data_IF_244697435323
#
_entry.id   IF_244697435323
#
_cell.length_a   1.000
_cell.length_b   1.000
_cell.length_c   1.000
_cell.angle_alpha   90.00
_cell.angle_beta   90.00
_cell.angle_gamma   90.00
#
_symmetry.space_group_name_H-M   'P 1'
#
loop_
_entity.id
_entity.type
_entity.pdbx_description
1 polymer ?
#
# COMPACT_ATOMS: atom_id res chain seq x y z
N UNK A 1 9.41 -22.96 -4.86
CA UNK A 1 9.99 -21.65 -4.89
C UNK A 1 9.10 -20.72 -5.23
N UNK A 2 9.24 -19.51 -4.40
CA UNK A 2 8.51 -18.28 -4.72
C UNK A 2 9.38 -17.13 -5.23
N UNK A 3 9.03 -16.44 -6.22
CA UNK A 3 9.72 -14.91 -6.31
C UNK A 3 8.71 -13.75 -5.86
N UNK A 4 8.84 -12.91 -4.81
CA UNK A 4 8.57 -11.42 -4.83
C UNK A 4 8.96 -10.83 -5.87
N UNK A 5 8.14 -9.99 -6.37
CA UNK A 5 8.36 -8.39 -6.95
C UNK A 5 8.00 -7.18 -6.63
N UNK A 6 8.83 -6.56 -6.80
CA UNK A 6 8.84 -4.96 -6.29
C UNK A 6 8.89 -4.05 -7.59
N UNK A 7 7.92 -4.18 -8.54
CA UNK A 7 8.27 -3.47 -9.99
C UNK A 7 9.06 -4.43 -10.89
N UNK A 8 10.43 -4.19 -11.36
CA UNK A 8 11.77 -4.87 -11.86
C UNK A 8 12.06 -5.93 -11.19
N UNK A 9 12.32 -5.52 -9.58
CA UNK A 9 13.40 -6.04 -8.69
C UNK A 9 12.29 -7.51 -8.64
N UNK A 10 13.34 -8.00 -8.96
CA UNK A 10 12.75 -10.20 -8.38
C UNK A 10 13.61 -10.21 -7.02
N UNK A 11 12.74 -11.18 -6.05
CA UNK A 11 13.69 -11.42 -4.84
C UNK A 11 13.39 -13.27 -5.08
N UNK A 12 14.36 -14.07 -5.19
CA UNK A 12 13.78 -15.58 -4.83
C UNK A 12 13.71 -16.00 -3.38
N UNK A 13 12.33 -16.58 -2.98
CA UNK A 13 12.55 -17.42 -1.80
C UNK A 13 12.33 -18.71 -1.65
N UNK A 14 12.34 -19.50 -0.93
CA UNK A 14 12.44 -20.45 -0.65
C UNK A 14 11.07 -20.87 0.55
N UNK A 15 10.18 -22.17 0.73
CA UNK A 15 9.40 -21.94 0.93
C UNK A 15 9.77 -22.85 2.47
N UNK A 16 10.19 -22.62 3.48
CA UNK A 16 10.17 -23.59 4.53
C UNK A 16 9.35 -24.26 5.32
N UNK A 17 8.44 -23.36 5.61
CA UNK A 17 7.22 -24.11 6.32
C UNK A 17 5.83 -23.18 5.85
N UNK A 18 4.66 -24.42 5.19
CA UNK A 18 3.48 -24.22 4.96
C UNK A 18 2.74 -24.65 5.97
N UNK A 19 1.59 -23.66 6.64
CA UNK A 19 0.90 -24.18 7.51
C UNK A 19 -0.41 -24.13 6.89
N UNK A 20 -1.65 -24.84 6.80
CA UNK A 20 -3.09 -24.87 6.23
C UNK A 20 -4.10 -24.91 7.09
N UNK A 21 -5.21 -23.95 7.12
CA UNK A 21 -6.12 -24.00 7.99
C UNK A 21 -7.73 -24.52 7.58
N UNK A 22 -7.30 -24.51 6.21
CA UNK A 22 -8.54 -25.70 6.00
C UNK A 22 -8.92 -26.47 5.39
N UNK A 23 -9.65 -27.51 5.09
CA UNK A 23 -9.30 -29.38 4.83
C UNK A 23 -9.26 -29.12 3.48
N UNK A 24 -9.10 -28.50 2.56
CA UNK A 24 -9.14 -28.76 1.13
C UNK A 24 -7.74 -29.06 0.71
N UNK A 25 -7.88 -30.15 -0.11
CA UNK A 25 -6.40 -30.93 -0.58
C UNK A 25 -5.52 -29.58 -1.74
N UNK A 26 -5.30 -28.94 -2.05
CA UNK A 26 -4.94 -28.34 -2.48
C UNK A 26 -4.43 -26.89 -2.15
N UNK A 27 -2.94 -26.58 -1.54
CA UNK A 27 -2.71 -24.95 -1.14
C UNK A 27 -2.48 -24.27 -2.30
N UNK A 28 -2.84 -23.08 -2.21
CA UNK A 28 -3.44 -21.91 -3.43
C UNK A 28 -1.89 -21.84 -3.95
N UNK A 29 -0.95 -21.85 -3.60
CA UNK A 29 0.28 -21.50 -3.87
C UNK A 29 0.93 -23.23 -4.77
N UNK A 30 -0.22 -24.01 -4.88
CA UNK A 30 0.84 -25.21 -5.84
C UNK A 30 2.12 -25.27 -6.59
N UNK A 31 2.17 -24.20 -7.33
CA UNK A 31 2.84 -23.71 -8.71
C UNK A 31 4.94 -24.55 -8.00
N UNK A 32 5.48 -25.00 -8.58
CA UNK A 32 6.62 -24.85 -7.73
C UNK A 32 7.78 -23.97 -8.56
N UNK A 33 7.29 -22.70 -9.07
CA UNK A 33 7.72 -21.23 -9.51
C UNK A 33 6.50 -20.36 -9.68
N UNK A 34 6.10 -19.83 -8.36
CA UNK A 34 4.92 -18.76 -8.25
C UNK A 34 6.01 -17.68 -8.09
N UNK A 35 5.38 -16.41 -9.02
CA UNK A 35 5.84 -15.15 -8.82
C UNK A 35 4.85 -14.19 -8.39
N UNK A 36 5.03 -13.43 -7.17
CA UNK A 36 3.97 -12.92 -6.45
C UNK A 36 4.55 -10.74 -6.32
N UNK A 37 3.51 -10.72 -6.86
CA UNK A 37 3.74 -9.33 -7.33
C UNK A 37 3.47 -8.11 -6.32
N UNK A 38 3.97 -7.31 -5.50
CA UNK A 38 4.04 -6.51 -4.34
C UNK A 38 3.08 -5.35 -5.24
N UNK A 39 1.64 -5.33 -4.96
CA UNK A 39 0.98 -3.93 -5.39
C UNK A 39 1.43 -2.80 -4.28
N UNK A 40 1.45 -2.80 -3.12
CA UNK A 40 1.98 -1.87 -1.98
C UNK A 40 2.12 -2.28 -0.25
N UNK A 41 1.62 -1.09 0.09
CA UNK A 41 2.48 -1.69 1.84
C UNK A 41 1.29 -0.91 2.43
N UNK A 42 1.36 -1.48 3.58
CA UNK A 42 -0.01 -1.30 4.78
C UNK A 42 0.49 -1.19 5.18
N UNK A 43 0.30 -0.03 6.81
CA UNK A 43 0.59 0.19 7.42
C UNK A 43 -0.62 -0.36 8.57
N UNK A 44 -0.46 -1.19 9.80
CA UNK A 44 -1.20 -1.72 10.62
C UNK A 44 -2.48 -2.27 9.98
N UNK A 45 -2.56 -3.58 9.53
CA UNK A 45 -3.62 -4.41 8.60
C UNK A 45 -4.44 -4.66 10.03
N UNK A 46 -5.63 -5.13 9.94
CA UNK A 46 -6.63 -5.38 10.65
C UNK A 46 -5.89 -6.83 11.42
N UNK A 47 -5.82 -7.08 12.57
CA UNK A 47 -5.61 -7.70 13.67
C UNK A 47 -5.89 -9.21 13.33
N UNK A 48 -6.81 -9.48 13.03
CA UNK A 48 -7.37 -10.55 12.69
C UNK A 48 -7.95 -10.54 11.56
N UNK A 49 -7.14 -11.65 10.71
CA UNK A 49 -7.51 -12.55 9.05
C UNK A 49 -8.05 -13.73 9.19
N UNK A 50 -9.01 -14.60 8.67
CA UNK A 50 -9.16 -15.68 8.11
C UNK A 50 -8.18 -16.08 7.28
N UNK A 51 -7.12 -16.29 7.46
CA UNK A 51 -6.37 -17.06 6.85
C UNK A 51 -6.25 -18.41 7.20
N UNK A 52 -5.99 -18.43 5.28
CA UNK A 52 -6.06 -20.12 4.64
C UNK A 52 -4.89 -21.04 4.95
N UNK A 53 -4.07 -19.75 4.70
CA UNK A 53 -2.79 -20.60 4.40
C UNK A 53 -1.42 -19.63 5.24
N UNK A 54 -0.36 -20.11 5.48
CA UNK A 54 0.68 -19.39 6.38
C UNK A 54 2.11 -20.14 5.38
N UNK A 55 2.75 -19.53 4.84
CA UNK A 55 3.96 -19.90 4.66
C UNK A 55 4.85 -18.81 5.36
N UNK A 56 6.22 -19.44 5.69
CA UNK A 56 7.27 -19.05 5.74
C UNK A 56 8.21 -18.76 4.85
N UNK A 57 8.55 -18.20 4.70
CA UNK A 57 9.64 -17.91 3.19
C UNK A 57 11.40 -17.68 3.31
N UNK A 58 12.35 -18.24 3.01
CA UNK A 58 13.54 -17.65 3.20
C UNK A 58 14.72 -17.59 2.35
N UNK A 59 14.91 -16.14 2.18
CA UNK A 59 15.71 -15.65 1.00
C UNK A 59 16.57 -17.04 0.13
N UNK A 60 16.19 -17.36 -0.60
CA UNK A 60 16.92 -18.86 -1.57
C UNK A 60 18.70 -19.07 -1.32
N UNK A 61 18.99 -19.79 -0.98
CA UNK A 61 20.52 -19.58 -1.36
C UNK A 61 21.58 -19.56 -2.41
N UNK A 62 20.06 -19.80 -3.36
CA UNK A 62 21.10 -19.10 -5.24
C UNK A 62 20.67 -17.73 -5.32
N UNK A 63 20.40 -17.26 -4.44
CA UNK A 63 20.06 -15.62 -4.70
C UNK A 63 21.45 -14.86 -4.80
N UNK A 64 21.50 -13.46 -5.96
CA UNK A 64 22.60 -13.44 -5.91
C UNK A 64 22.82 -12.05 -5.31
N UNK A 65 24.09 -11.73 -5.43
CA UNK A 65 24.36 -10.21 -4.25
C UNK A 65 23.66 -9.50 -4.36
N UNK A 66 23.15 -9.01 -5.33
CA UNK A 66 22.20 -7.67 -5.79
C UNK A 66 20.53 -8.37 -5.02
N UNK A 67 19.99 -9.58 -5.53
CA UNK A 67 18.79 -9.84 -4.60
C UNK A 67 19.18 -10.12 -3.04
N UNK A 68 20.29 -10.01 -2.26
CA UNK A 68 20.31 -10.53 -1.29
C UNK A 68 20.34 -8.86 -0.53
N UNK A 69 21.07 -8.07 -1.59
CA UNK A 69 21.18 -6.75 -1.08
C UNK A 69 19.60 -6.11 -1.36
N UNK A 70 18.77 -6.48 -1.71
CA UNK A 70 17.48 -5.89 -2.32
C UNK A 70 16.82 -6.42 -1.22
N UNK A 71 16.81 -7.77 -0.57
CA UNK A 71 16.05 -8.68 0.43
C UNK A 71 16.26 -7.88 1.65
N UNK A 72 17.89 -7.39 2.10
CA UNK A 72 18.24 -6.53 3.21
C UNK A 72 17.48 -5.28 3.26
N UNK A 73 17.60 -4.58 2.18
CA UNK A 73 16.44 -3.45 1.73
C UNK A 73 15.10 -3.29 2.27
N UNK A 74 14.65 -4.30 1.73
CA UNK A 74 13.52 -4.38 2.11
C UNK A 74 12.94 -4.94 3.47
N UNK A 75 13.47 -6.06 3.56
CA UNK A 75 13.08 -6.32 5.32
C UNK A 75 14.08 -4.86 6.34
N UNK A 76 14.77 -3.97 5.81
CA UNK A 76 14.56 -2.92 6.64
C UNK A 76 14.00 -1.66 6.34
N UNK A 77 12.92 -1.88 5.16
CA UNK A 77 11.89 -1.16 4.89
C UNK A 77 10.65 -1.48 6.31
N UNK A 78 10.38 -2.57 6.16
CA UNK A 78 9.36 -3.34 6.96
C UNK A 78 9.83 -3.04 8.41
N UNK A 79 10.52 -2.58 9.10
CA UNK A 79 11.19 -3.03 10.57
C UNK A 79 11.85 -1.47 11.13
N UNK A 80 11.95 -0.35 10.20
CA UNK A 80 12.10 0.90 9.95
C UNK A 80 11.17 2.20 10.58
N UNK A 81 10.17 1.41 10.45
CA UNK A 81 8.59 2.25 10.96
C UNK A 81 8.44 2.03 12.31
N UNK A 82 8.16 3.00 12.84
CA UNK A 82 7.91 2.83 14.70
C UNK A 82 6.13 1.37 14.74
N UNK A 83 5.91 1.78 13.25
CA UNK A 83 4.47 0.56 13.24
C UNK A 83 4.62 -0.23 12.28
N UNK A 84 4.01 -1.77 12.42
CA UNK A 84 4.35 -2.64 11.61
C UNK A 84 4.09 -2.62 10.02
N UNK A 85 4.61 -2.44 8.94
CA UNK A 85 4.45 -2.64 7.65
C UNK A 85 4.17 -3.91 6.73
N UNK A 86 3.21 -3.79 6.30
CA UNK A 86 2.96 -5.32 5.61
C UNK A 86 2.85 -4.80 4.19
N UNK A 87 3.58 -6.07 3.00
CA UNK A 87 3.22 -5.90 1.48
C UNK A 87 1.58 -6.68 1.40
N UNK A 88 1.25 -6.00 0.03
CA UNK A 88 -0.08 -6.78 -0.44
C UNK A 88 0.43 -6.93 -1.32
N UNK A 89 -0.05 -8.01 -1.37
CA UNK A 89 0.42 -9.48 -3.05
C UNK A 89 -0.82 -9.60 -3.59
N UNK A 90 -1.88 -9.12 -4.28
CA UNK A 90 -3.00 -10.17 -4.74
C UNK A 90 -2.76 -11.72 -5.46
N UNK A 91 -3.30 -12.41 -5.27
CA UNK A 91 -2.66 -14.08 -5.95
C UNK A 91 -3.93 -14.14 -7.03
N UNK A 92 -5.22 -14.64 -6.85
CA UNK A 92 -6.10 -14.43 -7.80
C UNK A 92 -7.31 -13.43 -7.58
N UNK A 93 -8.30 -13.91 -7.87
CA UNK A 93 -9.80 -13.15 -7.92
C UNK A 93 -9.96 -13.56 -6.26
N UNK A 94 -10.46 -13.18 -5.62
CA UNK A 94 -10.80 -13.09 -3.64
C UNK A 94 -9.85 -13.73 -3.45
N UNK A 95 -8.53 -13.53 -3.71
CA UNK A 95 -7.07 -14.10 -3.01
C UNK A 95 -6.33 -12.99 -2.57
N UNK A 96 -6.13 -12.59 -1.47
CA UNK A 96 -4.75 -11.96 -1.31
C UNK A 96 -3.77 -12.41 -0.37
N UNK A 97 -2.39 -12.37 -0.34
CA UNK A 97 -1.25 -12.21 0.01
C UNK A 97 -0.86 -11.30 0.82
N UNK A 98 -0.57 -11.26 2.07
CA UNK A 98 0.11 -10.42 3.28
C UNK A 98 1.14 -11.14 3.63
N UNK A 99 2.19 -10.32 3.21
CA UNK A 99 3.73 -10.32 3.68
C UNK A 99 4.58 -9.77 4.58
N UNK A 100 5.03 -10.03 5.44
CA UNK A 100 5.14 -9.31 7.15
C UNK A 100 6.69 -9.54 7.15
N UNK A 101 8.07 -9.21 7.51
CA UNK A 101 9.41 -9.23 7.89
C UNK A 101 9.35 -9.78 9.02
N UNK A 102 9.88 -11.15 9.83
CA UNK A 102 10.36 -11.44 10.73
C UNK A 102 11.42 -11.08 11.52
N UNK A 103 12.13 -10.92 12.76
CA UNK A 103 13.07 -10.67 13.53
C UNK A 103 14.14 -10.88 12.42
N UNK A 104 14.12 -12.42 11.47
CA UNK A 104 15.48 -12.34 11.13
C UNK A 104 15.57 -11.87 9.63
N UNK A 105 16.73 -11.67 9.19
CA UNK A 105 16.20 -10.39 7.79
C UNK A 105 16.77 -11.05 7.01
N UNK A 106 16.39 -12.08 6.51
CA UNK A 106 16.02 -13.11 5.20
C UNK A 106 14.96 -14.14 5.46
N UNK A 107 14.17 -13.71 6.35
CA UNK A 107 13.08 -15.02 6.98
C UNK A 107 11.39 -13.73 7.03
N UNK A 108 10.64 -14.10 5.94
CA UNK A 108 9.44 -13.60 6.07
C UNK A 108 8.19 -14.50 5.78
N UNK A 109 7.19 -14.12 6.51
CA UNK A 109 5.77 -14.27 6.43
C UNK A 109 4.88 -14.07 5.44
N UNK A 110 4.37 -14.80 4.94
CA UNK A 110 3.04 -14.86 3.67
C UNK A 110 1.61 -15.16 4.40
N UNK A 111 0.64 -14.62 4.19
CA UNK A 111 -0.51 -14.81 4.94
C UNK A 111 -0.85 -14.47 4.03
N UNK A 112 -1.97 -15.61 3.62
CA UNK A 112 -3.15 -15.63 2.31
C UNK A 112 -4.62 -15.77 3.15
N UNK A 113 -5.27 -15.33 2.47
CA UNK A 113 -6.39 -14.92 3.00
C UNK A 113 -7.65 -14.83 1.50
N UNK A 114 -8.69 -15.26 1.51
CA UNK A 114 -10.11 -15.06 1.07
C UNK A 114 -10.55 -13.70 1.66
N UNK A 115 -10.63 -13.20 0.89
CA UNK A 115 -11.56 -11.33 1.10
C UNK A 115 -12.94 -11.92 0.27
N UNK A 116 -13.97 -11.80 0.93
CA UNK A 116 -14.95 -11.80 0.51
C UNK A 116 -15.21 -10.01 -0.42
N UNK A 117 -15.21 -9.44 -1.11
CA UNK A 117 -15.68 -8.42 -1.73
C UNK A 117 -17.18 -8.92 -1.41
N UNK A 118 -17.98 -8.10 -0.11
CA UNK A 118 -18.84 -7.30 0.02
C UNK A 118 -19.06 -6.64 -0.89
N UNK A 119 -20.21 -6.35 -1.92
CA UNK A 119 -20.81 -5.65 -2.97
C UNK A 119 -20.68 -4.31 -1.42
N UNK A 120 -19.35 -3.41 -1.37
CA UNK A 120 -19.19 -2.57 -0.12
C UNK A 120 -20.64 -1.96 -0.54
N UNK A 121 -21.95 -2.01 0.72
CA UNK A 121 -22.92 -0.99 0.27
C UNK A 121 -22.38 0.19 0.13
N UNK A 122 -21.78 0.76 -1.29
CA UNK A 122 -21.73 1.85 -1.74
C UNK A 122 -22.92 2.84 -1.11
N UNK A 123 -23.19 3.00 0.00
CA UNK A 123 -23.37 4.78 -0.03
C UNK A 123 -22.41 5.60 -0.87
N UNK A 124 -23.31 5.62 -2.00
CA UNK A 124 -21.96 5.87 -3.05
C UNK A 124 -21.17 6.80 -3.10
N UNK A 125 -20.41 6.64 -2.78
CA UNK A 125 -19.13 7.33 -3.07
C UNK A 125 -18.62 6.76 -4.27
N UNK A 126 -18.79 7.28 -5.58
CA UNK A 126 -18.71 6.54 -6.68
C UNK A 126 -16.86 6.29 -6.54
N UNK A 127 -16.57 5.43 -6.92
CA UNK A 127 -15.04 5.49 -7.33
C UNK A 127 -14.84 6.26 -8.72
N UNK A 128 -14.59 7.80 -8.83
CA UNK A 128 -14.73 8.61 -9.67
C UNK A 128 -12.86 7.95 -9.40
N UNK A 129 -12.40 7.47 -10.58
CA UNK A 129 -11.14 7.58 -10.59
C UNK A 129 -10.67 8.91 -10.78
N UNK A 130 -10.12 9.79 -9.96
CA UNK A 130 -9.86 10.91 -9.79
C UNK A 130 -9.55 11.45 -11.49
N UNK A 131 -10.30 12.14 -12.65
CA UNK A 131 -9.59 12.46 -13.46
C UNK A 131 -8.59 13.50 -13.09
N UNK A 132 -7.18 13.28 -14.00
CA UNK A 132 -5.75 13.92 -13.84
C UNK A 132 -6.36 15.01 -14.63
N UNK A 133 -7.19 15.47 -15.02
CA UNK A 133 -7.62 17.00 -15.64
C UNK A 133 -8.45 17.75 -14.94
N UNK A 134 -8.84 16.97 -14.26
CA UNK A 134 -9.81 17.57 -12.88
C UNK A 134 -9.02 17.89 -11.58
N UNK A 135 -7.53 17.58 -11.71
CA UNK A 135 -6.91 18.07 -10.41
C UNK A 135 -6.67 20.22 -10.24
N UNK A 136 -7.41 20.29 -9.23
CA UNK A 136 -7.22 21.75 -8.89
C UNK A 136 -6.01 22.45 -9.22
N UNK A 137 -6.30 23.66 -10.04
CA UNK A 137 -5.04 24.41 -10.48
C UNK A 137 -4.72 25.49 -9.43
N UNK A 138 -3.28 25.69 -9.92
CA UNK A 138 -3.15 26.96 -8.31
C UNK A 138 -3.49 28.03 -8.49
N UNK A 139 -4.22 28.55 -9.77
CA UNK A 139 -4.90 29.29 -9.82
C UNK A 139 -5.86 29.79 -8.97
N UNK A 140 -6.78 28.57 -9.16
CA UNK A 140 -7.92 28.57 -8.55
C UNK A 140 -7.64 28.35 -6.80
N UNK A 141 -7.02 27.34 -6.45
CA UNK A 141 -6.56 27.50 -5.35
C UNK A 141 -6.13 28.64 -4.40
N UNK A 142 -5.57 29.50 -5.42
CA UNK A 142 -5.00 31.56 -4.79
C UNK A 142 -6.52 31.68 -5.07
N UNK A 143 -7.09 31.81 -5.75
CA UNK A 143 -8.61 32.44 -5.76
C UNK A 143 -9.36 32.33 -4.57
N UNK A 144 -9.23 31.05 -4.28
CA UNK A 144 -10.34 30.30 -2.85
C UNK A 144 -9.14 30.56 -1.22
N UNK A 145 -8.01 30.67 -1.39
CA UNK A 145 -7.33 31.39 -0.38
C UNK A 145 -7.34 33.64 -0.05
N UNK A 146 -7.62 33.72 -1.43
CA UNK A 146 -8.05 35.48 -1.17
C UNK A 146 -9.47 35.82 -0.42
N UNK A 147 -10.73 34.35 -0.41
CA UNK A 147 -12.06 34.70 0.92
C UNK A 147 -11.78 33.86 1.72
N UNK A 148 -10.71 33.88 2.15
CA UNK A 148 -10.09 33.20 3.95
C UNK A 148 -10.76 34.12 4.43
N UNK A 149 -11.38 33.87 5.65
CA UNK A 149 -11.94 32.37 6.48
C UNK A 149 -13.14 32.06 5.94
N UNK A 150 -13.56 32.92 4.87
CA UNK A 150 -15.42 32.73 4.21
C UNK A 150 -15.23 31.03 3.35
N UNK A 151 -14.24 30.88 2.58
CA UNK A 151 -14.03 29.50 1.94
C UNK A 151 -13.29 28.84 2.42
N UNK A 152 -13.55 28.38 3.79
CA UNK A 152 -13.05 27.36 4.59
C UNK A 152 -13.15 26.34 3.88
N UNK A 153 -15.29 25.86 3.74
CA UNK A 153 -15.28 24.83 3.28
C UNK A 153 -15.16 24.13 1.61
N UNK A 154 -14.91 25.29 1.09
CA UNK A 154 -13.96 25.13 -0.70
C UNK A 154 -12.61 24.54 -0.23
N UNK A 155 -11.95 25.08 0.53
CA UNK A 155 -10.43 24.92 0.70
C UNK A 155 -10.42 23.56 1.22
N UNK A 156 -11.49 22.98 1.72
CA UNK A 156 -11.38 21.48 2.41
C UNK A 156 -11.67 21.03 1.05
N UNK A 157 -12.53 20.63 0.59
CA UNK A 157 -12.79 20.00 -0.63
C UNK A 157 -11.48 20.26 -1.80
N UNK A 158 -10.92 20.80 -2.51
CA UNK A 158 -9.55 21.29 -2.82
C UNK A 158 -8.48 20.60 -2.12
N UNK A 159 -7.97 20.68 -0.87
CA UNK A 159 -7.44 19.90 -0.16
C UNK A 159 -7.67 18.50 -0.14
N UNK A 160 -8.48 18.37 0.29
CA UNK A 160 -9.22 16.60 0.07
C UNK A 160 -8.71 15.95 -1.19
N UNK A 161 -9.27 16.76 -2.04
CA UNK A 161 -8.91 15.91 -3.54
C UNK A 161 -7.47 15.96 -4.01
N UNK A 162 -6.62 17.36 -3.49
CA UNK A 162 -5.38 16.59 -4.22
C UNK A 162 -4.38 15.81 -3.08
N UNK A 163 -4.73 15.75 -1.68
CA UNK A 163 -4.52 15.02 -1.31
C UNK A 163 -4.75 13.51 -1.39
N UNK A 164 -5.81 13.25 -1.77
CA UNK A 164 -6.22 11.86 -2.43
C UNK A 164 -5.73 11.60 -3.74
N UNK A 165 -5.54 12.53 -4.38
CA UNK A 165 -4.47 12.27 -5.70
C UNK A 165 -3.22 12.14 -5.57
N UNK A 166 -2.54 12.53 -4.69
CA UNK A 166 -1.19 12.19 -4.00
C UNK A 166 -0.96 11.04 -3.40
N UNK A 167 -2.03 10.87 -2.68
CA UNK A 167 -1.91 9.10 -2.07
C UNK A 167 -2.28 8.14 -2.83
N UNK A 168 -3.49 8.17 -4.07
CA UNK A 168 -3.63 7.27 -4.95
C UNK A 168 -2.71 7.38 -6.46
N UNK A 169 -1.61 8.21 -6.24
CA UNK A 169 -0.98 8.50 -7.87
C UNK A 169 0.46 9.06 -7.27
N UNK A 170 0.97 9.42 -6.46
CA UNK A 170 2.20 10.07 -5.94
C UNK A 170 2.17 11.28 -6.64
N UNK A 171 1.32 12.02 -7.03
CA UNK A 171 1.72 13.34 -6.66
C UNK A 171 1.89 14.76 -6.59
N UNK A 172 3.15 13.96 -5.47
CA UNK A 172 3.38 14.75 -3.79
C UNK A 172 3.11 15.88 -4.26
N UNK A 173 4.34 16.45 -5.36
CA UNK A 173 4.36 17.97 -5.87
C UNK A 173 2.91 19.29 -6.02
N UNK A 174 2.04 18.36 -6.57
CA UNK A 174 0.84 19.45 -6.31
C UNK A 174 0.44 19.65 -4.53
N UNK A 175 0.39 18.50 -4.06
CA UNK A 175 0.30 18.56 -2.41
C UNK A 175 1.14 19.79 -2.52
N UNK A 176 2.53 19.93 -2.10
CA UNK A 176 3.34 20.51 -1.71
C UNK A 176 3.35 22.21 -2.54
N UNK A 177 2.87 22.19 -3.57
CA UNK A 177 2.12 23.57 -4.07
C UNK A 177 0.91 24.09 -3.55
N UNK A 178 -0.21 23.36 -3.19
CA UNK A 178 -0.99 24.06 -2.58
C UNK A 178 -0.43 24.23 -0.76
N UNK A 179 0.10 23.93 -0.18
CA UNK A 179 1.04 23.96 1.14
C UNK A 179 1.54 25.22 0.77
N UNK A 180 2.38 25.36 0.07
CA UNK A 180 2.60 26.55 -0.53
C UNK A 180 2.01 27.94 -0.41
N UNK A 181 1.07 27.36 -1.06
CA UNK A 181 -0.29 28.75 -1.30
C UNK A 181 -0.89 28.90 -0.12
N UNK A 182 -1.35 27.67 0.63
CA UNK A 182 -1.60 28.36 1.68
C UNK A 182 -1.24 28.71 2.95
N UNK A 183 0.17 28.93 3.18
CA UNK A 183 1.35 29.59 4.07
C UNK A 183 1.74 30.85 3.48
N UNK A 184 1.23 31.46 2.29
CA UNK A 184 1.24 32.37 1.78
C UNK A 184 -0.10 33.54 2.53
N UNK A 185 -0.59 32.91 2.65
CA UNK A 185 -1.86 33.20 3.48
C UNK A 185 -2.47 32.60 4.71
N UNK A 186 -0.67 32.43 5.76
CA UNK A 186 -1.25 31.90 7.35
C UNK A 186 -2.24 30.87 7.53
N UNK A 187 -2.32 30.28 6.41
CA UNK A 187 -3.80 28.59 6.55
C UNK A 187 -2.73 27.57 6.91
N UNK A 188 -2.80 26.65 8.04
CA UNK A 188 -2.37 25.74 8.01
C UNK A 188 -2.93 24.75 7.15
N UNK A 189 -2.68 24.31 6.17
CA UNK A 189 -2.61 22.78 5.00
C UNK A 189 -3.42 21.59 6.19
N UNK A 190 -2.39 21.73 6.99
CA UNK A 190 -2.67 19.98 7.99
C UNK A 190 -4.31 20.79 8.99
N UNK A 191 -5.08 21.61 8.86
CA UNK A 191 -6.59 21.42 9.52
C UNK A 191 -7.12 21.32 8.39
N UNK A 192 -7.16 20.58 7.12
CA UNK A 192 -7.91 19.96 5.94
C UNK A 192 -7.78 18.91 6.08
N UNK A 193 -6.68 18.27 6.23
CA UNK A 193 -6.34 16.39 6.15
C UNK A 193 -6.34 16.05 7.46
N UNK A 194 -7.17 14.68 7.61
CA UNK A 194 -6.92 14.24 9.12
C UNK A 194 -8.54 14.00 9.53
N UNK A 195 -8.99 13.07 9.05
CA UNK A 195 -9.88 12.30 9.72
C UNK A 195 -9.96 10.66 9.47
#
# INVERSE_FOLDING_TARGET
MIILSLGYLTIPFDIKKSIKTLPSNDYVLQNTFTTLCIQGFVQSPPVMHPTIERHVIQLSPQATTTESETCNTLHQAFCKHQRHVYAIVPIADSILGIVGATAQKDLFIIHIMEYTVEPVRNAAREDKILDLNSSPKPAEILKVCQSWPQSKPQLKGIANQIYNMALLYGYWENWQVFEGICQRYEISPQQFIGN
#
